data_IF_687892999092
#
_entry.id   IF_687892999092
#
_cell.length_a   1.000
_cell.length_b   1.000
_cell.length_c   1.000
_cell.angle_alpha   90.00
_cell.angle_beta   90.00
_cell.angle_gamma   90.00
#
_symmetry.space_group_name_H-M   'P 1'
#
loop_
_entity.id
_entity.type
_entity.pdbx_description
1 polymer ?
#
# COMPACT_ATOMS: atom_id res chain seq x y z
N UNK A 1 9.70 -6.42 -6.16
CA UNK A 1 9.81 -6.09 -7.28
C UNK A 1 10.44 -7.48 -8.15
N UNK A 2 10.46 -7.79 -9.44
CA UNK A 2 10.59 -8.77 -10.69
C UNK A 2 12.11 -8.40 -10.96
N UNK A 3 12.98 -8.93 -11.04
CA UNK A 3 14.21 -8.79 -11.31
C UNK A 3 14.71 -10.05 -12.97
N UNK A 4 15.58 -9.29 -13.96
CA UNK A 4 15.74 -9.86 -14.70
C UNK A 4 18.17 -10.23 -14.57
N UNK A 5 18.32 -11.49 -14.91
CA UNK A 5 19.75 -11.71 -14.89
C UNK A 5 20.59 -11.98 -16.17
N UNK A 6 21.49 -10.58 -16.49
CA UNK A 6 22.33 -10.70 -17.33
C UNK A 6 22.57 -12.18 -18.07
N UNK A 7 22.50 -13.06 -19.05
CA UNK A 7 23.21 -14.22 -18.97
C UNK A 7 24.59 -14.30 -19.72
N UNK A 8 25.31 -13.09 -19.65
CA UNK A 8 26.26 -12.75 -20.34
C UNK A 8 27.08 -12.61 -18.95
N UNK A 9 26.82 -11.48 -18.27
CA UNK A 9 27.40 -11.17 -17.34
C UNK A 9 26.78 -11.29 -15.64
N UNK A 10 25.95 -11.94 -15.98
CA UNK A 10 25.46 -11.92 -14.35
C UNK A 10 24.27 -10.77 -14.02
N UNK A 11 24.65 -9.48 -14.62
CA UNK A 11 24.17 -8.68 -13.84
C UNK A 11 22.75 -8.52 -13.70
N UNK A 12 22.17 -8.20 -11.95
CA UNK A 12 20.72 -8.66 -11.80
C UNK A 12 20.15 -6.73 -11.87
N UNK A 13 19.11 -6.48 -12.64
CA UNK A 13 18.30 -5.42 -13.16
C UNK A 13 17.01 -5.39 -13.12
N UNK A 14 16.06 -4.61 -12.21
CA UNK A 14 14.79 -4.88 -12.35
C UNK A 14 14.12 -4.35 -13.40
N UNK A 15 12.98 -5.47 -13.66
CA UNK A 15 12.31 -5.18 -14.52
C UNK A 15 11.44 -3.92 -14.91
N UNK A 16 10.92 -3.54 -15.61
CA UNK A 16 9.54 -2.30 -15.42
C UNK A 16 8.40 -2.66 -15.89
N UNK A 17 7.76 -2.40 -14.24
CA UNK A 17 6.21 -2.90 -14.43
C UNK A 17 5.21 -2.29 -15.78
N UNK A 18 4.89 -3.54 -16.48
CA UNK A 18 4.40 -3.17 -17.83
C UNK A 18 2.86 -3.01 -17.64
N UNK A 19 2.13 -3.63 -16.42
CA UNK A 19 0.81 -3.19 -16.05
C UNK A 19 -0.08 -4.43 -15.57
N UNK A 20 -1.00 -4.66 -15.21
CA UNK A 20 -2.28 -5.31 -15.11
C UNK A 20 -2.98 -5.84 -16.12
N UNK A 21 -2.60 -6.78 -16.85
CA UNK A 21 -3.71 -7.51 -17.93
C UNK A 21 -4.75 -8.62 -16.92
N UNK A 22 -5.90 -7.90 -17.14
CA UNK A 22 -7.19 -8.06 -16.44
C UNK A 22 -8.10 -9.27 -16.86
N UNK A 23 -7.44 -9.64 -18.46
CA UNK A 23 -8.32 -10.89 -19.28
C UNK A 23 -7.82 -11.99 -18.95
N UNK A 24 -6.42 -11.64 -18.77
CA UNK A 24 -5.37 -13.12 -18.33
C UNK A 24 -5.25 -13.25 -16.58
N UNK A 25 -5.37 -12.03 -15.96
CA UNK A 25 -5.18 -12.32 -14.21
C UNK A 25 -3.74 -12.30 -14.28
N UNK A 26 -2.63 -11.65 -15.11
CA UNK A 26 -1.60 -11.52 -14.90
C UNK A 26 -0.55 -9.87 -15.12
N UNK A 27 0.00 -9.80 -14.14
CA UNK A 27 1.29 -8.89 -14.19
C UNK A 27 2.40 -9.02 -15.37
N UNK A 28 2.64 -7.81 -16.34
CA UNK A 28 3.34 -7.73 -17.02
C UNK A 28 4.45 -7.03 -16.92
N UNK A 29 5.77 -7.66 -17.07
CA UNK A 29 6.98 -6.94 -16.57
C UNK A 29 7.64 -7.05 -17.75
N UNK A 30 8.43 -5.80 -18.20
CA UNK A 30 9.35 -5.43 -19.55
C UNK A 30 10.59 -5.51 -18.89
N UNK A 31 11.53 -6.27 -20.39
CA UNK A 31 12.77 -5.90 -20.28
C UNK A 31 13.09 -4.44 -20.00
N UNK A 32 14.17 -4.38 -19.03
CA UNK A 32 14.79 -2.96 -19.08
C UNK A 32 15.21 -2.19 -19.81
N UNK A 33 16.32 -3.14 -20.55
CA UNK A 33 17.04 -2.77 -22.24
C UNK A 33 16.04 -2.29 -22.60
N UNK A 34 15.17 -3.03 -23.36
CA UNK A 34 13.82 -3.23 -24.07
C UNK A 34 13.29 -2.44 -23.98
N UNK A 35 12.88 -1.22 -22.61
CA UNK A 35 11.74 -0.39 -22.25
C UNK A 35 12.67 0.27 -22.09
N UNK A 36 13.51 0.76 -21.40
CA UNK A 36 14.43 2.32 -20.91
C UNK A 36 15.57 2.10 -22.48
N UNK A 37 15.90 1.52 -23.26
CA UNK A 37 17.10 1.60 -24.89
C UNK A 37 17.84 1.26 -23.65
N UNK A 38 18.09 0.91 -22.79
CA UNK A 38 19.55 0.41 -22.49
C UNK A 38 20.15 -1.11 -22.68
N UNK A 39 21.54 -0.33 -23.19
CA UNK A 39 22.60 -2.03 -23.27
C UNK A 39 22.54 -2.73 -23.12
N UNK A 40 22.17 -4.16 -23.01
CA UNK A 40 22.43 -5.44 -22.82
C UNK A 40 23.15 -6.40 -23.08
N UNK A 41 24.39 -6.52 -22.57
CA UNK A 41 25.59 -7.39 -23.63
C UNK A 41 24.97 -8.61 -23.66
N UNK A 42 23.68 -9.24 -22.72
CA UNK A 42 23.61 -10.60 -23.37
C UNK A 42 22.20 -10.58 -23.53
N UNK A 43 21.61 -9.53 -24.70
CA UNK A 43 20.64 -9.76 -25.10
C UNK A 43 19.95 -10.66 -26.09
N UNK A 44 20.88 -11.09 -26.80
CA UNK A 44 20.87 -12.04 -27.79
C UNK A 44 20.34 -13.74 -27.41
N UNK A 45 21.23 -13.81 -26.14
CA UNK A 45 21.08 -14.94 -25.50
C UNK A 45 20.02 -15.06 -24.20
N UNK A 46 19.82 -14.18 -23.66
CA UNK A 46 18.53 -13.89 -22.58
C UNK A 46 17.03 -14.29 -22.98
N UNK A 47 16.71 -15.62 -22.21
CA UNK A 47 15.44 -16.12 -22.52
C UNK A 47 14.22 -15.34 -22.07
N UNK A 48 14.27 -14.31 -21.96
CA UNK A 48 13.65 -12.68 -21.82
C UNK A 48 13.42 -11.87 -22.79
N UNK A 49 13.35 -12.30 -23.78
CA UNK A 49 12.92 -11.81 -24.88
C UNK A 49 11.40 -10.84 -24.57
N UNK A 50 11.84 -9.33 -24.39
CA UNK A 50 10.77 -8.32 -24.40
C UNK A 50 9.78 -8.33 -23.02
N UNK A 51 9.51 -9.28 -22.81
CA UNK A 51 8.10 -9.29 -21.81
C UNK A 51 8.04 -10.76 -20.75
N UNK A 52 7.78 -10.65 -19.52
CA UNK A 52 7.22 -11.89 -18.74
C UNK A 52 6.05 -11.72 -18.22
N UNK A 53 5.20 -12.69 -18.10
CA UNK A 53 4.01 -12.26 -17.34
C UNK A 53 3.50 -13.26 -16.27
N UNK A 54 3.62 -12.44 -15.00
CA UNK A 54 3.37 -13.34 -13.72
C UNK A 54 2.09 -13.58 -13.23
N UNK A 55 1.11 -15.14 -13.37
CA UNK A 55 0.05 -14.75 -13.08
C UNK A 55 -0.22 -14.67 -11.55
N UNK A 56 -1.12 -13.86 -10.53
CA UNK A 56 -1.68 -13.89 -9.77
C UNK A 56 -1.63 -14.70 -8.48
N UNK A 57 -1.98 -15.82 -9.24
CA UNK A 57 -2.17 -16.84 -8.70
C UNK A 57 -0.04 -17.64 -8.16
N UNK A 58 0.64 -17.05 -8.69
CA UNK A 58 2.05 -17.30 -8.47
C UNK A 58 2.62 -17.22 -6.85
N UNK A 59 2.21 -16.16 -6.25
CA UNK A 59 1.81 -16.10 -5.32
C UNK A 59 1.05 -14.22 -4.80
N UNK A 60 -0.25 -14.64 -4.34
CA UNK A 60 -1.37 -13.46 -3.97
C UNK A 60 -0.71 -12.46 -3.13
N UNK A 61 -0.03 -12.94 -2.30
CA UNK A 61 1.23 -12.24 -1.12
C UNK A 61 1.67 -10.66 -1.74
N UNK A 62 2.51 -11.35 -2.76
CA UNK A 62 3.61 -10.57 -3.93
C UNK A 62 3.05 -10.13 -5.17
N UNK A 63 2.25 -10.66 -5.57
CA UNK A 63 1.85 -10.22 -6.78
C UNK A 63 0.02 -10.22 -6.62
N UNK A 64 -0.48 -8.75 -6.51
CA UNK A 64 -1.14 -7.99 -6.88
C UNK A 64 -1.60 -7.10 -7.42
N UNK A 65 -2.63 -7.04 -8.15
CA UNK A 65 -3.59 -6.14 -9.55
C UNK A 65 -2.96 -4.82 -9.56
N UNK A 66 -2.35 -4.52 -8.48
CA UNK A 66 -1.54 -3.16 -8.00
C UNK A 66 -0.14 -3.39 -7.81
N UNK A 67 0.97 -3.53 -8.84
CA UNK A 67 2.40 -3.90 -8.81
C UNK A 67 2.64 -3.05 -7.35
N UNK A 68 3.28 -3.19 -5.84
CA UNK A 68 4.01 -3.02 -5.26
C UNK A 68 4.88 -1.43 -5.72
N UNK A 69 5.91 -1.79 -6.59
CA UNK A 69 6.57 -1.05 -7.23
C UNK A 69 5.99 0.25 -7.51
N UNK A 70 4.70 0.04 -7.74
CA UNK A 70 4.34 1.18 -8.55
C UNK A 70 3.77 2.60 -7.77
N UNK A 71 4.20 3.84 -8.36
CA UNK A 71 3.32 5.15 -7.81
C UNK A 71 2.38 4.87 -6.95
N UNK A 72 1.41 4.55 -7.49
CA UNK A 72 -0.22 4.36 -7.28
C UNK A 72 -0.29 3.27 -5.63
N UNK A 73 0.96 2.00 -5.87
CA UNK A 73 0.32 1.36 -4.84
C UNK A 73 1.20 2.36 -3.24
N UNK A 74 2.31 2.84 -3.75
CA UNK A 74 2.41 3.64 -2.59
C UNK A 74 1.69 4.82 -1.91
N UNK A 75 1.03 5.45 -3.11
CA UNK A 75 -0.04 6.59 -2.83
C UNK A 75 -1.43 6.01 -1.56
N UNK A 76 -1.72 4.74 -2.43
CA UNK A 76 -2.78 4.01 -1.62
C UNK A 76 -2.09 3.20 -0.28
N UNK A 77 -1.04 2.81 -0.04
CA UNK A 77 -0.43 2.00 1.07
C UNK A 77 -0.13 3.21 2.17
N UNK A 78 0.18 4.51 2.10
CA UNK A 78 0.07 5.46 3.07
C UNK A 78 -0.78 6.28 3.68
N UNK A 79 -2.16 5.46 2.76
CA UNK A 79 -3.82 5.35 3.85
C UNK A 79 -3.38 4.64 4.95
N UNK A 80 -2.87 3.05 4.55
CA UNK A 80 -2.97 2.76 6.23
C UNK A 80 -2.35 3.44 7.19
N UNK A 81 -1.40 4.07 7.31
CA UNK A 81 -1.08 4.96 8.09
C UNK A 81 -2.30 5.63 9.25
N UNK A 82 -3.21 6.57 8.38
CA UNK A 82 -4.14 7.06 8.74
C UNK A 82 -5.45 5.81 9.40
N UNK A 83 -5.50 4.51 8.87
CA UNK A 83 -6.12 3.18 9.67
C UNK A 83 -5.41 3.31 10.78
N UNK A 84 -3.99 2.89 11.12
CA UNK A 84 -3.63 2.62 11.71
C UNK A 84 -3.67 3.89 13.38
N UNK A 85 -2.88 5.10 12.86
CA UNK A 85 -3.45 6.23 13.60
C UNK A 85 -4.93 5.85 14.33
N UNK A 86 -6.08 5.62 13.76
CA UNK A 86 -7.11 5.83 14.17
C UNK A 86 -7.35 4.70 15.03
N UNK A 87 -6.95 3.67 15.11
CA UNK A 87 -7.11 2.46 15.65
C UNK A 87 -6.86 2.97 17.13
N UNK A 88 -5.09 3.46 17.10
CA UNK A 88 -4.31 3.86 18.11
C UNK A 88 -5.38 4.77 19.34
N UNK A 89 -5.73 5.66 18.16
CA UNK A 89 -6.86 6.64 19.08
C UNK A 89 -7.76 6.24 19.77
N UNK A 90 -8.66 4.83 19.06
CA UNK A 90 -9.76 4.32 19.46
C UNK A 90 -9.21 3.39 21.05
N UNK A 91 -8.11 2.81 20.67
CA UNK A 91 -7.42 2.32 22.10
C UNK A 91 -7.21 2.99 23.16
N UNK A 92 -6.27 3.79 22.48
CA UNK A 92 -5.43 4.66 23.97
C UNK A 92 -6.33 5.82 24.46
N UNK A 93 -7.24 6.99 23.44
CA UNK A 93 -7.84 7.50 24.05
C UNK A 93 -9.50 7.34 24.57
N UNK A 94 -9.68 6.15 24.18
CA UNK A 94 -11.45 5.74 24.37
C UNK A 94 -11.38 4.43 24.46
N UNK A 95 -10.13 3.88 25.45
CA UNK A 95 -10.12 2.62 25.73
C UNK A 95 -10.74 1.27 25.21
N UNK A 96 -9.90 0.72 24.00
CA UNK A 96 -11.11 -0.12 23.26
C UNK A 96 -10.21 -1.21 23.32
N UNK A 97 -8.61 -1.33 24.21
CA UNK A 97 -8.32 -2.72 24.64
C UNK A 97 -8.48 -2.94 26.32
N UNK A 98 -9.27 -2.27 26.70
CA UNK A 98 -9.64 -2.42 28.18
C UNK A 98 -11.02 -2.25 28.47
N UNK A 99 -11.76 -2.83 27.38
CA UNK A 99 -13.52 -2.77 27.40
C UNK A 99 -14.07 -4.28 27.53
N UNK A 100 -14.73 -4.68 28.44
CA UNK A 100 -15.66 -5.30 28.65
C UNK A 100 -16.85 -5.58 27.55
N UNK A 101 -17.22 -5.23 26.50
CA UNK A 101 -18.25 -5.17 26.09
C UNK A 101 -18.55 -6.28 25.19
N UNK A 102 -19.43 -7.16 25.46
CA UNK A 102 -19.66 -7.89 24.76
C UNK A 102 -20.92 -7.99 23.90
N UNK A 103 -20.59 -8.60 22.00
CA UNK A 103 -21.82 -8.45 21.26
C UNK A 103 -21.32 -7.66 20.48
N UNK A 104 -21.64 -8.12 19.07
CA UNK A 104 -21.17 -7.15 17.56
C UNK A 104 -21.94 -5.63 17.56
N UNK A 105 -22.77 -5.97 17.87
CA UNK A 105 -23.89 -4.40 18.03
C UNK A 105 -23.73 -3.41 18.99
N UNK A 106 -23.22 -4.31 19.78
CA UNK A 106 -22.61 -2.94 21.22
C UNK A 106 -21.69 -2.33 20.72
N UNK A 107 -20.73 -3.25 20.46
CA UNK A 107 -19.14 -3.18 20.01
C UNK A 107 -18.88 -2.01 18.72
N UNK A 108 -20.18 -1.96 17.57
CA UNK A 108 -20.68 -0.95 16.49
C UNK A 108 -20.92 0.15 16.71
N UNK A 109 -21.84 0.42 17.94
CA UNK A 109 -22.44 1.52 18.53
C UNK A 109 -21.36 2.27 19.49
N UNK A 110 -20.39 1.61 20.02
CA UNK A 110 -19.20 2.59 20.59
C UNK A 110 -18.46 2.73 19.76
N UNK A 111 -17.91 1.80 18.59
CA UNK A 111 -17.06 2.34 17.63
C UNK A 111 -17.49 4.22 16.92
N UNK A 112 -18.93 3.80 16.57
CA UNK A 112 -19.53 4.31 16.00
C UNK A 112 -19.75 5.86 16.65
N UNK A 113 -19.81 6.00 17.84
CA UNK A 113 -19.56 7.04 18.91
C UNK A 113 -18.40 7.89 18.92
N UNK A 114 -17.33 6.82 18.98
CA UNK A 114 -16.12 7.37 19.10
C UNK A 114 -15.80 8.01 17.75
N UNK A 115 -16.21 7.49 16.86
CA UNK A 115 -15.51 8.45 15.64
C UNK A 115 -16.47 9.72 15.84
N UNK A 116 -17.46 9.97 15.62
CA UNK A 116 -18.64 10.81 15.77
C UNK A 116 -17.78 12.20 17.00
N UNK A 117 -17.65 11.31 17.95
CA UNK A 117 -16.63 12.47 18.56
C UNK A 117 -15.32 13.09 18.16
N UNK A 118 -14.70 12.01 17.50
CA UNK A 118 -13.36 12.36 16.85
C UNK A 118 -13.60 12.86 15.60
N UNK A 119 -14.61 12.74 15.42
CA UNK A 119 -15.22 14.08 13.85
C UNK A 119 -15.45 15.50 14.23
N UNK A 120 -16.37 15.34 15.61
CA UNK A 120 -16.82 16.60 16.16
C UNK A 120 -15.45 17.73 16.18
N UNK A 121 -14.59 17.07 17.20
CA UNK A 121 -13.22 17.78 17.53
C UNK A 121 -12.38 17.87 16.31
N UNK A 122 -12.35 17.37 15.64
CA UNK A 122 -11.34 17.47 14.19
C UNK A 122 -12.26 18.77 13.44
N UNK A 123 -13.28 18.83 13.36
CA UNK A 123 -14.24 20.37 13.23
C UNK A 123 -14.34 21.18 13.67
N UNK A 124 -14.55 21.49 14.89
CA UNK A 124 -13.97 22.24 16.09
C UNK A 124 -12.48 22.85 15.99
N UNK A 125 -11.79 22.27 15.56
CA UNK A 125 -10.29 22.39 15.19
C UNK A 125 -10.18 23.08 13.83
N UNK A 126 -10.68 22.92 13.09
CA UNK A 126 -10.60 23.48 11.40
C UNK A 126 -11.31 24.74 11.87
N UNK A 127 -12.28 24.47 12.58
CA UNK A 127 -12.58 26.00 12.75
C UNK A 127 -12.32 27.10 13.37
N UNK A 128 -11.44 26.59 14.27
CA UNK A 128 -10.50 27.71 15.42
C UNK A 128 -8.97 27.49 14.55
N UNK A 129 -8.89 27.09 13.36
CA UNK A 129 -7.76 27.16 12.36
C UNK A 129 -6.79 26.46 13.36
N UNK A 130 -6.91 25.77 14.35
CA UNK A 130 -5.89 25.19 15.00
C UNK A 130 -5.59 23.30 14.43
N UNK A 131 -5.61 23.72 12.81
CA UNK A 131 -4.63 22.73 11.92
C UNK A 131 -3.75 21.69 12.47
N UNK A 132 -2.63 22.00 13.13
CA UNK A 132 -1.72 21.24 13.62
C UNK A 132 -2.06 20.45 14.75
N UNK A 133 -2.74 20.93 15.78
CA UNK A 133 -3.90 19.74 16.65
C UNK A 133 -4.64 18.73 16.27
N UNK A 134 -5.00 18.39 15.08
CA UNK A 134 -5.39 17.07 14.30
C UNK A 134 -4.80 16.04 14.40
N UNK A 135 -3.58 16.12 14.81
CA UNK A 135 -2.95 14.65 14.83
C UNK A 135 -3.36 14.14 16.57
N UNK A 136 -3.13 15.08 17.21
CA UNK A 136 -3.35 14.35 18.84
C UNK A 136 -4.79 15.00 19.39
N UNK A 137 -5.84 14.21 20.06
CA UNK A 137 -7.10 14.03 20.67
C UNK A 137 -6.85 14.52 21.93
N UNK A 138 -5.80 14.67 22.26
CA UNK A 138 -5.20 14.97 23.47
C UNK A 138 -4.45 16.32 23.29
N UNK A 139 -4.56 17.18 23.95
CA UNK A 139 -4.03 18.07 24.45
C UNK A 139 -2.70 18.16 24.85
N UNK A 140 -1.55 18.33 24.23
CA UNK A 140 -0.35 18.92 25.20
C UNK A 140 -0.26 19.67 26.62
N UNK A 141 -0.46 18.76 27.16
CA UNK A 141 -0.11 19.82 28.79
C UNK A 141 0.94 20.37 28.65
#
# INVERSE_FOLDING_TARGET
>A
TVYCHCPRTGERREMAYGGFEKDRGTLKYRCPAAHYGIECPGQNQCPVRGAVRIPLTEDRRVFTPLARSSYRWKTIYKKRTSVERINSRLDVSFGFEDHFIRGQTKMRLRVGLALLVMLALAVGRIKEKQRETLRSLVAAA
#
